data_IF_751338632645
#
_entry.id   IF_751338632645
#
_cell.length_a   1.000
_cell.length_b   1.000
_cell.length_c   1.000
_cell.angle_alpha   90.00
_cell.angle_beta   90.00
_cell.angle_gamma   90.00
#
_symmetry.space_group_name_H-M   'P 1'
#
loop_
_entity.id
_entity.type
_entity.pdbx_description
1 polymer ?
#
# COMPACT_ATOMS: atom_id res chain seq x y z
N UNK A 1 -21.30 23.38 -49.08
CA UNK A 1 -20.35 22.38 -48.90
C UNK A 1 -19.74 22.29 -47.70
N UNK A 2 -20.10 21.51 -47.13
CA UNK A 2 -19.71 21.21 -45.47
C UNK A 2 -18.38 21.10 -45.39
N UNK A 3 -17.35 21.62 -45.16
CA UNK A 3 -16.08 21.84 -44.49
C UNK A 3 -15.81 20.34 -43.59
N UNK A 4 -15.41 19.78 -43.92
CA UNK A 4 -14.99 17.97 -43.56
C UNK A 4 -13.83 18.58 -42.56
N UNK A 5 -13.09 19.88 -42.34
CA UNK A 5 -12.25 19.64 -41.72
C UNK A 5 -12.96 20.47 -40.25
N UNK A 6 -14.29 20.43 -40.06
CA UNK A 6 -14.76 20.75 -38.69
C UNK A 6 -14.95 19.42 -38.17
N UNK A 7 -14.91 18.16 -38.65
CA UNK A 7 -15.08 16.79 -38.28
C UNK A 7 -13.67 16.61 -37.21
N UNK A 8 -12.68 17.14 -37.95
CA UNK A 8 -10.86 16.84 -37.29
C UNK A 8 -11.12 17.53 -35.78
N UNK A 9 -11.61 19.31 -35.93
CA UNK A 9 -11.78 19.65 -34.80
C UNK A 9 -12.75 19.20 -33.79
N UNK A 10 -13.51 18.85 -33.80
CA UNK A 10 -14.59 18.02 -33.17
C UNK A 10 -13.59 16.80 -32.52
N UNK A 11 -13.42 16.12 -33.00
CA UNK A 11 -12.43 14.36 -32.73
C UNK A 11 -11.69 14.79 -31.91
N UNK A 12 -10.42 15.87 -32.10
CA UNK A 12 -9.45 15.74 -31.23
C UNK A 12 -10.10 16.84 -30.45
N UNK A 13 -10.85 17.62 -30.32
CA UNK A 13 -11.38 18.33 -28.70
C UNK A 13 -11.79 16.92 -28.11
N UNK A 14 -12.83 15.86 -28.26
CA UNK A 14 -13.49 15.09 -27.80
C UNK A 14 -12.37 13.83 -26.99
N UNK A 15 -10.88 14.02 -27.69
CA UNK A 15 -9.91 13.26 -27.38
C UNK A 15 -9.48 13.59 -26.19
N UNK A 16 -9.20 15.02 -26.51
CA UNK A 16 -8.38 15.65 -25.73
C UNK A 16 -9.33 16.00 -24.60
N UNK A 17 -10.68 15.98 -24.38
CA UNK A 17 -11.36 16.14 -23.44
C UNK A 17 -12.05 15.00 -22.47
N UNK A 18 -11.56 13.53 -23.42
CA UNK A 18 -11.62 12.59 -22.79
C UNK A 18 -10.03 11.88 -21.98
N UNK A 19 -9.07 12.74 -22.29
CA UNK A 19 -7.87 12.44 -21.15
C UNK A 19 -7.75 12.95 -20.00
N UNK A 20 -8.52 14.39 -19.68
CA UNK A 20 -8.67 14.98 -19.13
C UNK A 20 -9.64 14.51 -18.23
N UNK A 21 -10.96 13.64 -18.40
CA UNK A 21 -11.78 13.36 -17.62
C UNK A 21 -11.06 12.16 -17.09
N UNK A 22 -10.16 11.17 -17.93
CA UNK A 22 -9.60 9.74 -17.24
C UNK A 22 -8.66 10.82 -16.30
N UNK A 23 -7.81 11.54 -16.13
CA UNK A 23 -7.32 12.21 -15.00
C UNK A 23 -7.62 12.46 -14.02
N UNK A 24 -9.00 12.83 -14.35
CA UNK A 24 -9.56 13.49 -13.12
C UNK A 24 -9.89 14.77 -12.93
N UNK A 25 -9.41 15.69 -14.21
CA UNK A 25 -8.83 17.03 -14.23
C UNK A 25 -10.43 17.83 -15.58
N UNK A 26 -10.27 18.96 -15.29
CA UNK A 26 -10.94 19.51 -15.94
C UNK A 26 -10.25 20.07 -16.91
N UNK A 27 -11.51 19.95 -18.29
CA UNK A 27 -10.63 20.38 -19.61
C UNK A 27 -10.39 22.01 -19.50
N UNK A 28 -9.19 22.13 -19.96
CA UNK A 28 -8.03 23.30 -19.99
C UNK A 28 -7.72 23.81 -20.75
N UNK A 29 -7.73 24.65 -21.81
CA UNK A 29 -7.91 25.20 -22.97
C UNK A 29 -6.04 26.48 -22.81
N UNK A 30 -4.70 25.34 -23.00
CA UNK A 30 -3.94 25.85 -22.87
C UNK A 30 -3.11 25.84 -23.87
N UNK A 31 -1.70 26.44 -23.90
CA UNK A 31 -0.90 26.85 -25.12
C UNK A 31 -0.53 25.33 -25.63
N UNK A 32 -0.53 24.00 -24.73
CA UNK A 32 0.07 22.52 -25.39
C UNK A 32 -1.16 21.94 -26.24
N UNK A 33 -2.65 22.31 -25.42
CA UNK A 33 -3.82 21.36 -26.09
C UNK A 33 -3.93 22.78 -27.47
N UNK A 34 -3.40 23.54 -27.70
CA UNK A 34 -3.83 24.47 -28.91
C UNK A 34 -3.05 23.94 -29.57
N UNK A 35 -1.43 23.67 -29.45
CA UNK A 35 -0.09 22.80 -30.09
C UNK A 35 -0.59 21.41 -30.54
N UNK A 36 -1.46 21.19 -29.85
CA UNK A 36 -1.94 19.34 -30.44
C UNK A 36 -2.76 19.69 -31.52
N UNK A 37 -3.91 20.76 -30.93
CA UNK A 37 -5.11 20.77 -32.42
C UNK A 37 -4.45 20.92 -33.68
N UNK A 38 -3.51 22.60 -33.50
CA UNK A 38 -3.14 22.61 -34.31
C UNK A 38 -2.28 22.25 -35.48
N UNK A 39 -1.15 21.27 -34.89
CA UNK A 39 -0.64 19.93 -35.54
C UNK A 39 -1.27 18.65 -36.02
N UNK A 40 -2.47 18.32 -35.21
CA UNK A 40 -3.23 17.58 -35.88
C UNK A 40 -3.99 17.90 -37.25
N UNK A 41 -4.88 19.35 -36.87
CA UNK A 41 -5.41 19.60 -38.33
C UNK A 41 -4.44 19.95 -39.58
N UNK A 42 -3.11 20.95 -38.70
CA UNK A 42 -1.85 20.64 -39.57
C UNK A 42 -2.11 19.16 -40.70
N UNK A 43 -1.65 18.21 -40.30
CA UNK A 43 -0.97 16.70 -40.56
C UNK A 43 -2.41 16.48 -41.11
N UNK A 44 -3.42 16.31 -40.47
CA UNK A 44 -4.87 15.93 -41.76
C UNK A 44 -5.16 17.04 -42.61
N UNK A 45 -4.85 18.29 -42.91
CA UNK A 45 -5.10 18.76 -44.30
C UNK A 45 -3.58 18.29 -45.19
N UNK A 46 -2.85 18.46 -44.68
CA UNK A 46 -1.51 18.04 -45.24
C UNK A 46 -1.55 17.10 -46.53
N UNK A 47 -2.73 16.01 -45.44
CA UNK A 47 -2.69 14.66 -45.85
C UNK A 47 -3.88 14.52 -47.01
N UNK A 48 -4.80 15.48 -46.93
CA UNK A 48 -5.89 15.80 -47.61
C UNK A 48 -5.81 16.11 -49.11
N UNK A 49 -4.80 17.30 -48.86
CA UNK A 49 -4.22 17.66 -49.98
C UNK A 49 -3.15 17.22 -51.11
N UNK A 50 -2.93 16.00 -50.77
CA UNK A 50 -2.12 15.05 -51.03
C UNK A 50 -0.65 15.53 -50.73
N UNK A 51 -0.02 16.54 -49.93
CA UNK A 51 1.17 17.06 -49.70
C UNK A 51 2.16 15.86 -49.10
N UNK A 52 1.31 15.07 -48.10
CA UNK A 52 1.96 13.85 -48.05
C UNK A 52 1.32 12.58 -48.00
N UNK A 53 1.94 11.13 -48.06
CA UNK A 53 1.18 9.76 -47.82
C UNK A 53 -0.25 9.99 -46.75
N UNK A 54 -0.78 9.20 -47.04
CA UNK A 54 -2.26 9.15 -46.27
C UNK A 54 -1.61 8.14 -44.98
N UNK A 55 -0.72 7.50 -45.15
CA UNK A 55 0.00 6.47 -44.02
C UNK A 55 0.58 7.85 -43.03
N UNK A 56 0.61 9.25 -43.30
CA UNK A 56 1.78 10.07 -42.22
C UNK A 56 0.22 10.51 -41.51
N UNK A 57 -1.08 10.10 -41.79
CA UNK A 57 -1.98 10.33 -40.41
C UNK A 57 -2.01 9.68 -39.16
N UNK A 58 -1.44 8.60 -39.30
CA UNK A 58 -0.85 7.91 -37.90
C UNK A 58 0.48 8.08 -37.26
N UNK A 59 1.10 9.47 -37.64
CA UNK A 59 1.42 10.61 -36.82
C UNK A 59 1.11 11.39 -35.81
N UNK A 60 -0.46 11.52 -35.87
CA UNK A 60 -1.47 11.90 -35.13
C UNK A 60 -1.16 11.29 -33.43
N UNK A 61 -1.13 9.91 -33.69
CA UNK A 61 -1.32 8.80 -32.12
C UNK A 61 -0.07 9.22 -31.62
N UNK A 62 1.54 9.01 -31.74
CA UNK A 62 2.71 9.74 -31.12
C UNK A 62 2.38 10.90 -30.42
N UNK A 63 1.68 11.80 -31.55
CA UNK A 63 1.25 13.42 -30.81
C UNK A 63 0.81 13.49 -29.66
N UNK A 64 -0.41 12.53 -29.57
CA UNK A 64 -1.29 12.81 -28.41
C UNK A 64 -1.03 11.94 -27.48
N UNK A 65 -0.15 11.08 -27.67
CA UNK A 65 0.98 10.30 -26.45
C UNK A 65 1.82 10.48 -26.06
N UNK A 66 2.58 12.03 -26.99
CA UNK A 66 3.52 12.84 -26.17
C UNK A 66 2.89 14.25 -25.51
N UNK A 67 1.63 14.58 -26.44
CA UNK A 67 0.84 15.55 -25.38
C UNK A 67 0.37 14.88 -24.00
N UNK A 68 -0.28 13.95 -23.61
CA UNK A 68 -0.52 13.00 -22.24
C UNK A 68 0.46 13.10 -21.38
N UNK A 69 1.88 12.62 -21.92
CA UNK A 69 3.04 12.28 -21.00
C UNK A 69 3.30 14.47 -20.79
N UNK A 70 3.42 14.76 -21.30
CA UNK A 70 4.00 16.63 -21.48
C UNK A 70 3.10 17.18 -20.35
N UNK A 71 1.58 16.75 -20.52
CA UNK A 71 0.72 17.55 -19.93
C UNK A 71 0.36 17.44 -18.64
N UNK A 72 0.47 15.97 -18.34
CA UNK A 72 -0.30 15.42 -16.70
C UNK A 72 1.04 14.74 -15.99
N UNK A 73 2.18 14.78 -16.84
CA UNK A 73 3.81 14.42 -16.10
C UNK A 73 3.35 13.32 -15.29
N UNK A 74 2.62 12.09 -16.09
CA UNK A 74 2.01 10.86 -15.44
C UNK A 74 3.52 10.14 -15.76
N UNK A 75 3.46 9.16 -15.06
CA UNK A 75 4.62 8.03 -15.36
C UNK A 75 4.25 7.00 -16.66
N UNK A 76 5.25 6.91 -17.37
CA UNK A 76 5.23 5.83 -18.56
C UNK A 76 3.81 4.82 -18.75
N UNK A 77 3.61 4.03 -17.29
CA UNK A 77 2.39 2.65 -17.26
C UNK A 77 1.20 3.98 -17.65
N UNK A 78 1.30 4.66 -16.75
CA UNK A 78 -0.26 5.70 -16.48
C UNK A 78 -0.29 6.15 -18.00
N UNK A 79 0.86 6.79 -19.19
CA UNK A 79 0.48 7.24 -20.15
C UNK A 79 -0.27 6.21 -20.89
N UNK A 80 0.11 5.32 -21.21
CA UNK A 80 -0.55 4.53 -21.46
C UNK A 80 -1.69 3.31 -21.39
N UNK A 81 -1.74 3.49 -20.11
CA UNK A 81 -3.31 3.44 -19.67
C UNK A 81 -4.21 3.92 -20.47
N UNK A 82 -4.13 5.79 -20.10
CA UNK A 82 -4.64 6.29 -20.37
C UNK A 82 -5.04 6.68 -21.99
N UNK A 83 -4.39 6.18 -22.53
CA UNK A 83 -4.34 6.23 -24.29
C UNK A 83 -5.27 4.90 -24.81
N UNK A 84 -4.92 3.69 -24.03
CA UNK A 84 -5.70 2.86 -24.33
C UNK A 84 -7.33 3.09 -23.80
N UNK A 85 -7.77 3.28 -22.49
CA UNK A 85 -8.81 3.47 -22.03
C UNK A 85 -9.87 4.81 -22.92
N UNK A 86 -9.13 5.69 -23.32
CA UNK A 86 -9.48 6.92 -24.33
C UNK A 86 -9.82 5.89 -26.06
N UNK A 87 -9.43 5.19 -26.22
CA UNK A 87 -8.90 4.30 -27.52
C UNK A 87 -10.13 3.68 -27.72
N UNK A 88 -10.08 2.99 -26.62
CA UNK A 88 -11.40 1.55 -26.62
C UNK A 88 -12.98 2.48 -26.08
N UNK A 89 -12.66 3.47 -25.07
CA UNK A 89 -13.96 4.34 -25.05
C UNK A 89 -14.63 5.55 -26.20
N UNK A 90 -13.86 6.05 -27.20
CA UNK A 90 -14.06 6.71 -28.13
C UNK A 90 -14.25 6.16 -29.35
N UNK A 91 -13.96 5.13 -29.15
CA UNK A 91 -14.13 3.76 -30.07
C UNK A 91 -15.15 3.25 -30.40
N UNK A 92 -15.62 2.51 -29.04
CA UNK A 92 -16.98 2.27 -28.60
C UNK A 92 -17.78 3.15 -29.12
N UNK A 93 -17.79 4.74 -28.69
CA UNK A 93 -18.83 5.62 -29.24
C UNK A 93 -19.10 5.39 -30.42
N UNK A 94 -18.05 5.93 -30.99
CA UNK A 94 -17.78 6.03 -32.94
C UNK A 94 -18.55 5.32 -33.67
N UNK A 95 -18.14 3.87 -33.04
CA UNK A 95 -18.79 2.30 -33.81
C UNK A 95 -20.37 2.68 -33.38
N UNK A 96 -20.57 2.94 -32.20
CA UNK A 96 -22.35 3.18 -32.06
C UNK A 96 -22.90 3.77 -32.58
N UNK A 97 -22.50 5.55 -32.88
CA UNK A 97 -22.60 6.48 -33.82
C UNK A 97 -22.59 6.28 -35.27
N UNK A 98 -22.05 5.95 -35.78
CA UNK A 98 -21.52 5.45 -37.37
C UNK A 98 -22.64 4.20 -37.68
N UNK A 99 -22.91 3.22 -36.94
CA UNK A 99 -23.37 2.18 -37.40
C UNK A 99 -25.22 2.56 -38.04
N UNK A 100 -26.12 3.44 -36.88
CA UNK A 100 -26.90 3.79 -37.39
C UNK A 100 -27.11 4.75 -38.37
N UNK A 101 -26.05 5.57 -37.90
CA UNK A 101 -26.23 6.91 -39.45
C UNK A 101 -25.68 6.29 -40.53
N UNK A 102 -24.74 5.66 -40.94
CA UNK A 102 -24.67 5.43 -42.28
C UNK A 102 -25.71 3.85 -42.77
N UNK A 103 -26.37 3.30 -41.88
CA UNK A 103 -27.34 2.66 -42.36
C UNK A 103 -28.59 3.43 -42.85
N UNK A 104 -28.88 4.20 -42.17
CA UNK A 104 -30.28 5.52 -42.09
C UNK A 104 -29.38 6.22 -43.45
N UNK A 105 -28.92 6.76 -43.70
CA UNK A 105 -28.78 8.24 -44.31
C UNK A 105 -27.79 7.95 -45.58
N UNK A 106 -27.05 6.62 -45.89
CA UNK A 106 -25.85 6.47 -46.80
C UNK A 106 -26.56 6.52 -48.30
N UNK A 107 -28.15 6.54 -48.74
CA UNK A 107 -28.73 6.51 -50.09
C UNK A 107 -29.02 7.94 -49.92
N UNK A 108 -28.92 8.74 -48.81
CA UNK A 108 -29.57 10.35 -49.19
C UNK A 108 -28.69 11.27 -48.87
N UNK A 109 -27.32 10.72 -48.45
CA UNK A 109 -26.37 12.19 -47.99
C UNK A 109 -25.16 11.80 -48.65
N UNK A 110 -24.36 12.55 -49.20
CA UNK A 110 -22.71 12.85 -49.22
C UNK A 110 -21.78 12.50 -47.94
N UNK A 111 -20.99 11.58 -48.41
CA UNK A 111 -19.92 11.62 -46.90
C UNK A 111 -19.61 12.19 -45.83
N UNK A 112 -19.24 13.82 -46.90
CA UNK A 112 -18.73 14.76 -45.92
C UNK A 112 -20.01 15.27 -44.83
N UNK A 113 -21.26 15.37 -45.43
CA UNK A 113 -22.24 15.57 -44.42
C UNK A 113 -22.82 14.29 -43.28
N UNK A 114 -22.37 13.06 -43.95
CA UNK A 114 -22.91 11.90 -42.82
C UNK A 114 -21.82 12.18 -41.94
N UNK A 115 -20.09 12.43 -41.91
CA UNK A 115 -19.64 12.30 -40.82
C UNK A 115 -19.46 13.58 -40.36
N UNK A 116 -19.77 14.40 -40.83
CA UNK A 116 -20.36 15.74 -39.89
C UNK A 116 -21.75 15.47 -38.99
N UNK A 117 -22.31 14.60 -39.88
CA UNK A 117 -23.52 13.88 -38.34
C UNK A 117 -22.90 13.05 -37.41
N UNK A 118 -22.30 11.93 -37.61
CA UNK A 118 -21.45 11.14 -36.98
C UNK A 118 -20.96 11.86 -35.48
N UNK A 119 -19.84 12.59 -36.07
CA UNK A 119 -18.95 13.37 -35.07
C UNK A 119 -20.14 14.01 -34.10
N UNK A 120 -21.43 14.88 -34.76
CA UNK A 120 -21.99 15.57 -33.70
C UNK A 120 -22.87 14.32 -32.52
N UNK A 121 -23.47 13.67 -33.05
CA UNK A 121 -24.29 12.48 -32.40
C UNK A 121 -23.03 12.19 -31.48
N UNK A 122 -21.89 11.71 -32.14
CA UNK A 122 -20.80 11.16 -30.87
C UNK A 122 -20.08 11.43 -30.14
N UNK A 123 -20.07 12.96 -30.33
CA UNK A 123 -19.81 14.05 -29.36
C UNK A 123 -21.36 14.35 -28.27
N UNK A 124 -22.14 14.14 -28.71
CA UNK A 124 -23.61 14.56 -27.73
C UNK A 124 -23.59 13.06 -26.95
N UNK A 125 -22.96 12.20 -27.70
CA UNK A 125 -23.42 10.60 -26.97
C UNK A 125 -22.52 10.10 -26.18
N UNK A 126 -20.38 10.83 -26.15
CA UNK A 126 -19.46 11.12 -25.52
C UNK A 126 -20.17 12.06 -24.10
N UNK A 127 -20.68 12.85 -24.21
CA UNK A 127 -21.02 13.78 -23.15
C UNK A 127 -22.06 13.72 -21.91
N UNK A 128 -22.92 12.81 -22.37
CA UNK A 128 -23.56 11.91 -21.64
C UNK A 128 -23.31 10.81 -21.16
N UNK A 129 -23.03 9.89 -22.21
CA UNK A 129 -21.80 8.80 -21.40
C UNK A 129 -20.49 9.12 -20.71
N UNK A 130 -20.04 10.28 -20.58
CA UNK A 130 -19.09 10.58 -19.30
C UNK A 130 -19.60 11.34 -18.16
N UNK A 131 -21.13 11.65 -18.42
CA UNK A 131 -22.00 11.75 -17.30
C UNK A 131 -22.02 10.62 -16.36
N UNK A 132 -22.50 9.50 -16.87
CA UNK A 132 -22.59 8.35 -16.14
C UNK A 132 -21.87 7.46 -15.67
N UNK A 133 -20.60 7.30 -16.56
CA UNK A 133 -19.01 6.87 -16.40
C UNK A 133 -18.09 7.52 -15.46
N UNK A 134 -17.56 7.66 -14.78
CA UNK A 134 -16.29 7.81 -13.75
C UNK A 134 -14.41 7.19 -15.03
N UNK A 135 -14.39 8.20 -15.46
CA UNK A 135 -13.32 7.41 -16.15
C UNK A 135 -11.81 7.84 -15.54
N UNK A 136 -12.34 8.26 -14.63
CA UNK A 136 -11.20 8.44 -13.43
C UNK A 136 -10.75 7.19 -12.49
N UNK A 137 -12.17 6.29 -12.09
CA UNK A 137 -12.54 5.60 -11.55
C UNK A 137 -11.88 4.14 -12.26
N UNK A 138 -12.36 4.01 -13.69
CA UNK A 138 -11.95 3.00 -14.48
C UNK A 138 -9.94 3.01 -14.73
N UNK A 139 -9.64 4.47 -14.53
CA UNK A 139 -8.00 4.42 -14.78
C UNK A 139 -7.30 4.42 -13.23
N UNK A 140 -8.03 4.26 -12.64
CA UNK A 140 -7.32 3.33 -10.45
C UNK A 140 -7.44 2.12 -10.87
N UNK A 141 -8.48 1.56 -11.01
CA UNK A 141 -8.56 0.33 -11.59
C UNK A 141 -7.54 -0.52 -12.37
N UNK A 142 -7.31 0.20 -13.58
CA UNK A 142 -6.31 -0.21 -14.28
C UNK A 142 -4.87 -0.18 -13.91
N UNK A 143 -5.02 0.90 -13.25
CA UNK A 143 -3.06 1.40 -12.62
C UNK A 143 -2.79 0.62 -11.28
N UNK A 144 -3.73 -0.22 -10.83
CA UNK A 144 -3.66 -1.56 -9.99
C UNK A 144 -3.60 -2.86 -10.11
N UNK A 145 -3.47 -2.75 -11.92
CA UNK A 145 -3.69 -3.97 -12.43
C UNK A 145 -1.96 -4.37 -12.83
N UNK A 146 -1.87 -5.54 -12.75
CA UNK A 146 -1.19 -5.83 -13.86
C UNK A 146 -0.76 -5.81 -15.16
N UNK A 147 0.81 -5.82 -15.56
CA UNK A 147 1.15 -5.27 -16.93
C UNK A 147 0.59 -6.54 -18.18
N UNK A 148 0.41 -7.53 -18.00
CA UNK A 148 -0.23 -8.63 -18.44
C UNK A 148 -1.59 -8.56 -18.96
N UNK A 149 -2.51 -8.34 -17.65
CA UNK A 149 -4.09 -7.87 -18.27
C UNK A 149 -4.23 -6.54 -19.15
N UNK A 150 -3.22 -5.60 -18.92
CA UNK A 150 -3.80 -3.95 -19.60
C UNK A 150 -3.15 -4.83 -20.92
N UNK A 151 -2.16 -5.89 -21.34
CA UNK A 151 -1.64 -6.23 -22.69
C UNK A 151 -2.78 -7.28 -23.28
N UNK A 152 -2.83 -8.07 -22.73
CA UNK A 152 -4.34 -8.71 -23.40
C UNK A 152 -5.24 -7.35 -23.93
N UNK A 153 -5.92 -6.43 -23.17
CA UNK A 153 -7.21 -5.91 -23.84
C UNK A 153 -6.24 -5.06 -24.76
N UNK A 154 -4.84 -4.60 -24.85
CA UNK A 154 -4.30 -4.25 -25.80
C UNK A 154 -4.55 -5.16 -27.04
N UNK A 155 -4.07 -6.27 -27.12
CA UNK A 155 -3.49 -6.84 -28.01
C UNK A 155 -5.54 -7.46 -28.42
N UNK A 156 -6.16 -7.42 -27.66
CA UNK A 156 -7.49 -7.97 -28.07
C UNK A 156 -8.31 -6.83 -28.71
N UNK A 157 -7.59 -5.41 -28.36
CA UNK A 157 -8.38 -4.41 -29.16
C UNK A 157 -7.76 -3.78 -30.73
N UNK A 158 -6.60 -4.37 -30.36
CA UNK A 158 -5.77 -4.46 -31.81
C UNK A 158 -6.20 -5.42 -32.92
N UNK A 159 -6.46 -6.75 -32.56
CA UNK A 159 -7.34 -7.70 -32.98
C UNK A 159 -8.48 -7.18 -33.82
N UNK A 160 -9.64 -6.75 -32.97
CA UNK A 160 -10.70 -6.38 -33.60
C UNK A 160 -10.58 -5.23 -34.93
N UNK A 161 -9.63 -4.78 -34.22
CA UNK A 161 -9.53 -3.21 -35.24
C UNK A 161 -9.02 -3.76 -36.71
N UNK A 162 -7.63 -4.44 -36.84
CA UNK A 162 -7.44 -5.26 -37.63
C UNK A 162 -8.51 -6.06 -38.16
N UNK A 163 -9.40 -6.65 -37.62
CA UNK A 163 -10.32 -7.54 -38.28
C UNK A 163 -11.31 -6.49 -39.16
N UNK A 164 -11.41 -5.40 -38.43
CA UNK A 164 -12.33 -4.17 -39.06
C UNK A 164 -11.77 -3.60 -40.44
N UNK A 165 -10.76 -3.37 -40.21
CA UNK A 165 -9.76 -2.80 -41.41
C UNK A 165 -10.00 -3.80 -42.99
N UNK A 166 -9.70 -5.19 -41.89
CA UNK A 166 -8.99 -6.28 -43.51
C UNK A 166 -10.89 -6.63 -43.87
N UNK A 167 -12.13 -6.04 -43.26
CA UNK A 167 -13.44 -6.49 -43.72
C UNK A 167 -13.31 -4.96 -44.60
N UNK A 168 -13.16 -4.27 -44.36
CA UNK A 168 -13.52 -2.73 -44.93
C UNK A 168 -12.49 -2.94 -46.06
N UNK A 169 -11.07 -3.42 -45.90
CA UNK A 169 -10.82 -3.21 -47.29
C UNK A 169 -11.44 -4.65 -48.27
N UNK A 170 -11.93 -5.74 -48.38
CA UNK A 170 -12.17 -6.80 -49.22
C UNK A 170 -13.70 -6.87 -49.40
N UNK A 171 -14.54 -6.09 -48.26
CA UNK A 171 -16.06 -6.20 -49.26
C UNK A 171 -16.49 -4.66 -48.72
N UNK A 172 -16.14 -4.21 -47.97
CA UNK A 172 -16.61 -3.07 -47.23
C UNK A 172 -17.46 -3.94 -45.91
N UNK A 173 -17.98 -2.88 -44.88
CA UNK A 173 -18.56 -3.39 -43.51
C UNK A 173 -20.12 -3.40 -43.78
N UNK A 174 -20.07 -4.74 -43.62
CA UNK A 174 -22.12 -4.77 -43.28
C UNK A 174 -22.53 -4.58 -41.69
N UNK A 175 -23.43 -4.77 -41.94
CA UNK A 175 -23.94 -4.48 -40.08
C UNK A 175 -23.89 -5.43 -39.27
N UNK A 176 -24.05 -6.60 -39.58
CA UNK A 176 -23.63 -7.66 -38.57
C UNK A 176 -21.87 -7.63 -38.13
N UNK A 177 -21.05 -7.21 -38.86
CA UNK A 177 -19.65 -6.77 -38.41
C UNK A 177 -19.19 -5.79 -37.26
N UNK A 178 -19.89 -4.87 -37.64
CA UNK A 178 -20.08 -4.05 -36.37
C UNK A 178 -20.54 -4.37 -34.71
N UNK A 179 -21.75 -5.10 -34.98
CA UNK A 179 -22.50 -5.34 -34.23
C UNK A 179 -21.42 -6.84 -33.32
N UNK A 180 -20.95 -7.32 -34.04
CA UNK A 180 -19.56 -8.52 -33.77
C UNK A 180 -18.63 -7.82 -32.93
N UNK A 181 -17.89 -6.50 -33.41
CA UNK A 181 -16.70 -5.93 -33.27
C UNK A 181 -16.90 -5.39 -32.26
N UNK A 182 -17.97 -4.95 -31.95
CA UNK A 182 -19.05 -3.98 -30.23
C UNK A 182 -18.68 -5.21 -29.48
N UNK A 183 -19.78 -5.92 -29.87
CA UNK A 183 -19.75 -7.57 -28.57
C UNK A 183 -17.91 -7.66 -27.97
N UNK A 184 -17.48 -8.17 -29.13
CA UNK A 184 -16.35 -8.14 -28.59
C UNK A 184 -15.32 -7.60 -27.65
N UNK A 185 -15.35 -5.93 -28.45
CA UNK A 185 -14.86 -5.33 -27.22
C UNK A 185 -15.47 -5.03 -26.29
N UNK A 186 -16.31 -4.94 -26.05
CA UNK A 186 -17.38 -5.01 -24.37
C UNK A 186 -16.76 -6.67 -24.02
N UNK A 187 -16.68 -7.55 -24.68
CA UNK A 187 -16.55 -9.00 -23.82
C UNK A 187 -15.03 -8.79 -22.98
N UNK A 188 -14.29 -8.24 -24.34
CA UNK A 188 -13.13 -8.25 -23.93
C UNK A 188 -12.68 -7.35 -22.81
N UNK A 189 -13.21 -6.18 -22.22
CA UNK A 189 -13.47 -5.28 -21.52
C UNK A 189 -13.97 -5.72 -20.58
N UNK A 190 -15.18 -6.36 -20.28
CA UNK A 190 -15.64 -7.06 -18.81
C UNK A 190 -15.08 -7.91 -18.04
N UNK A 191 -13.78 -8.92 -19.40
CA UNK A 191 -13.52 -9.85 -18.89
C UNK A 191 -12.23 -9.50 -18.09
N UNK A 192 -11.54 -8.39 -18.47
CA UNK A 192 -10.21 -8.03 -17.89
C UNK A 192 -10.99 -7.21 -16.66
N UNK A 193 -12.03 -6.74 -16.48
CA UNK A 193 -12.19 -6.15 -15.39
C UNK A 193 -12.54 -6.66 -14.22
N UNK A 194 -13.57 -7.96 -14.72
CA UNK A 194 -13.86 -9.07 -13.86
C UNK A 194 -12.58 -9.84 -13.26
N UNK A 195 -11.61 -10.09 -13.97
CA UNK A 195 -10.14 -10.93 -14.02
C UNK A 195 -9.96 -9.91 -12.24
N UNK A 196 -9.48 -8.51 -13.05
CA UNK A 196 -8.71 -7.91 -12.11
C UNK A 196 -9.46 -7.93 -10.29
N UNK A 197 -10.70 -7.87 -10.25
CA UNK A 197 -11.86 -7.90 -9.36
C UNK A 197 -11.13 -9.19 -8.58
N UNK A 198 -11.08 -10.20 -9.13
CA UNK A 198 -11.01 -11.79 -9.18
C UNK A 198 -9.76 -11.89 -8.06
N UNK A 199 -8.83 -11.39 -8.77
CA UNK A 199 -7.27 -11.28 -8.62
C UNK A 199 -7.56 -10.62 -7.29
N UNK A 200 -7.57 -9.82 -6.92
CA UNK A 200 -7.85 -8.92 -5.75
C UNK A 200 -8.13 -9.04 -4.79
N UNK A 201 -9.64 -10.02 -4.93
CA UNK A 201 -10.20 -10.61 -4.05
C UNK A 201 -8.68 -11.62 -3.24
N UNK A 202 -8.57 -12.80 -4.23
CA UNK A 202 -7.77 -13.71 -4.36
C UNK A 202 -6.23 -13.66 -3.31
N UNK A 203 -5.83 -11.68 -3.48
CA UNK A 203 -4.72 -11.73 -2.96
C UNK A 203 -4.96 -11.31 -1.49
N UNK A 204 -6.20 -10.56 -1.39
CA UNK A 204 -6.75 -10.28 -0.05
C UNK A 204 -7.27 -11.47 0.72
N UNK A 205 -7.91 -13.04 0.64
CA UNK A 205 -7.71 -14.00 0.77
C UNK A 205 -6.73 -14.49 1.67
N UNK A 206 -5.32 -14.48 0.45
CA UNK A 206 -3.92 -15.02 0.64
C UNK A 206 -3.41 -14.72 1.72
N UNK A 207 -3.64 -12.98 1.88
CA UNK A 207 -2.81 -12.41 2.76
C UNK A 207 -3.63 -12.72 4.62
N UNK A 208 -5.32 -12.72 4.40
CA UNK A 208 -5.93 -13.23 5.68
C UNK A 208 -5.28 -14.31 5.97
N UNK A 209 -5.30 -15.27 5.53
CA UNK A 209 -4.73 -16.56 5.53
C UNK A 209 -3.28 -16.56 5.85
N UNK A 210 -2.43 -15.99 5.22
CA UNK A 210 -1.18 -15.47 6.53
C UNK A 210 -1.17 -15.03 7.76
N UNK A 211 -1.64 -14.37 7.66
CA UNK A 211 -1.85 -13.53 8.78
C UNK A 211 -2.68 -14.62 9.98
N UNK A 212 -3.48 -15.53 9.96
CA UNK A 212 -4.32 -16.52 10.37
C UNK A 212 -2.94 -17.87 10.86
N UNK A 213 -2.45 -17.68 9.87
CA UNK A 213 -0.68 -18.57 10.13
C UNK A 213 -0.34 -18.27 11.20
N UNK A 214 0.18 -16.79 11.03
CA UNK A 214 1.01 -16.67 12.43
C UNK A 214 0.52 -16.00 13.44
N UNK A 215 -0.99 -16.17 13.61
CA UNK A 215 -1.56 -16.15 15.28
C UNK A 215 -1.66 -17.77 15.45
N UNK A 216 -2.08 -18.45 14.57
CA UNK A 216 -1.78 -19.87 14.81
C UNK A 216 -0.50 -20.48 15.93
N UNK A 217 0.45 -19.87 15.23
CA UNK A 217 1.97 -20.30 15.99
C UNK A 217 2.09 -19.44 17.24
N UNK A 218 1.63 -17.75 16.60
CA UNK A 218 1.81 -17.40 18.28
C UNK A 218 0.62 -17.75 19.29
N UNK A 219 -0.50 -18.60 19.09
CA UNK A 219 -1.41 -19.57 19.92
C UNK A 219 -0.83 -20.24 20.99
N UNK A 220 -0.21 -21.75 19.67
CA UNK A 220 0.71 -22.37 20.43
C UNK A 220 2.27 -22.55 21.22
N UNK A 221 2.67 -21.15 20.62
CA UNK A 221 3.87 -21.10 21.30
C UNK A 221 3.10 -20.80 22.70
N UNK A 222 2.12 -19.81 23.11
CA UNK A 222 1.34 -19.30 24.35
C UNK A 222 0.89 -20.59 24.78
N UNK A 223 0.19 -21.13 24.44
CA UNK A 223 -0.17 -22.95 24.95
C UNK A 223 0.93 -23.28 25.31
N UNK A 224 1.98 -23.53 24.94
CA UNK A 224 3.23 -24.44 25.40
C UNK A 224 3.78 -23.73 26.11
N UNK A 225 3.95 -22.44 26.19
CA UNK A 225 4.44 -21.58 27.70
C UNK A 225 3.30 -21.70 29.11
N UNK A 226 2.10 -21.79 28.98
CA UNK A 226 1.08 -21.87 29.88
C UNK A 226 1.81 -23.50 30.31
N UNK A 227 1.94 -24.43 29.37
CA UNK A 227 2.05 -25.98 30.09
C UNK A 227 3.17 -25.86 30.36
N UNK A 228 4.32 -25.21 30.29
CA UNK A 228 5.10 -25.00 30.93
C UNK A 228 5.21 -24.30 32.47
N UNK A 229 4.82 -23.68 32.53
CA UNK A 229 4.20 -23.10 33.87
C UNK A 229 3.57 -23.70 34.84
N UNK A 230 2.51 -24.51 34.35
CA UNK A 230 1.39 -25.62 34.47
C UNK A 230 2.80 -26.65 35.57
N UNK A 231 3.25 -27.22 34.78
CA UNK A 231 4.14 -28.18 34.89
C UNK A 231 4.95 -27.69 36.20
N UNK A 232 5.83 -26.14 35.94
CA UNK A 232 6.62 -25.83 37.19
C UNK A 232 5.93 -25.75 38.43
N UNK A 233 4.51 -25.32 38.17
CA UNK A 233 3.63 -24.62 39.58
C UNK A 233 3.13 -26.41 40.29
N UNK A 234 2.97 -27.37 39.43
CA UNK A 234 2.54 -28.87 39.87
C UNK A 234 3.52 -29.42 40.64
N UNK A 235 5.42 -29.34 40.32
CA UNK A 235 6.59 -29.39 40.63
C UNK A 235 6.68 -28.62 42.27
N UNK A 236 6.20 -27.45 42.18
CA UNK A 236 6.49 -26.29 43.53
C UNK A 236 5.48 -27.25 44.55
N UNK A 237 3.95 -27.48 43.79
CA UNK A 237 3.04 -28.11 44.57
C UNK A 237 3.51 -29.61 45.59
N UNK A 238 4.11 -30.22 44.46
CA UNK A 238 4.50 -31.46 44.84
C UNK A 238 5.87 -31.35 45.47
N UNK A 239 6.82 -30.56 45.45
CA UNK A 239 8.20 -30.22 46.76
C UNK A 239 7.44 -29.81 48.05
N UNK A 240 6.68 -28.63 48.20
CA UNK A 240 5.86 -28.61 49.26
C UNK A 240 5.28 -29.78 50.01
N UNK A 241 4.34 -30.68 48.95
CA UNK A 241 3.53 -31.21 49.58
C UNK A 241 4.74 -32.74 50.03
N UNK A 242 5.78 -33.16 49.88
CA UNK A 242 6.21 -33.88 49.80
C UNK A 242 7.36 -33.59 50.80
N UNK A 243 7.88 -32.08 51.58
CA UNK A 243 8.32 -31.62 52.57
C UNK A 243 8.41 -32.84 54.25
N UNK A 244 7.37 -33.12 53.83
CA UNK A 244 6.24 -33.76 54.89
C UNK A 244 7.22 -35.21 55.15
N UNK A 245 7.91 -36.11 54.57
CA UNK A 245 8.75 -37.29 54.30
C UNK A 245 9.72 -37.00 54.49
N UNK A 246 10.55 -35.79 54.51
CA UNK A 246 12.18 -35.29 53.93
C UNK A 246 12.50 -35.07 56.07
N UNK A 247 11.53 -33.67 56.48
CA UNK A 247 11.78 -33.60 58.06
C UNK A 247 11.04 -34.20 58.41
N UNK A 248 11.82 -34.49 60.19
CA UNK A 248 11.27 -35.63 60.57
C UNK A 248 10.93 -34.62 62.12
N UNK A 249 11.23 -33.52 62.41
CA UNK A 249 10.51 -33.05 63.22
C UNK A 249 9.66 -31.86 62.73
N UNK A 250 8.15 -31.22 63.27
CA UNK A 250 7.70 -30.03 63.40
C UNK A 250 8.24 -29.17 63.09
N UNK A 251 9.14 -28.53 63.67
CA UNK A 251 9.94 -26.92 64.07
C UNK A 251 10.78 -27.09 62.24
N UNK A 252 10.88 -28.41 62.39
CA UNK A 252 12.28 -28.35 61.01
C UNK A 252 11.77 -28.39 59.60
N UNK A 253 10.38 -28.90 59.63
CA UNK A 253 9.75 -29.20 58.55
C UNK A 253 9.04 -27.43 58.46
N UNK A 254 7.92 -26.64 59.12
CA UNK A 254 7.99 -25.93 59.32
C UNK A 254 9.39 -24.31 58.49
N UNK A 255 9.97 -24.71 59.49
CA UNK A 255 10.95 -23.60 59.12
C UNK A 255 11.38 -23.55 57.80
N UNK A 256 11.41 -25.24 57.14
CA UNK A 256 11.75 -25.31 55.21
C UNK A 256 11.15 -25.11 54.54
N UNK A 257 9.43 -25.08 54.63
CA UNK A 257 8.15 -24.84 53.84
C UNK A 257 8.48 -23.03 53.95
N UNK A 258 8.41 -22.72 54.86
CA UNK A 258 8.64 -20.71 55.34
C UNK A 258 9.88 -20.18 54.68
N UNK A 259 10.84 -21.28 54.58
CA UNK A 259 12.22 -20.66 53.15
C UNK A 259 12.14 -21.27 52.08
N UNK A 260 11.33 -22.12 51.44
CA UNK A 260 10.99 -22.22 50.45
C UNK A 260 9.97 -21.45 49.80
N UNK A 261 8.99 -21.25 50.67
CA UNK A 261 7.66 -20.42 49.99
C UNK A 261 8.04 -19.37 50.00
N UNK A 262 9.42 -18.35 50.87
CA UNK A 262 10.02 -17.40 50.56
C UNK A 262 10.83 -17.24 49.79
N UNK A 263 11.38 -18.35 49.59
CA UNK A 263 12.65 -18.32 47.72
C UNK A 263 11.28 -18.01 46.57
N UNK A 264 10.16 -18.86 47.06
CA UNK A 264 9.57 -18.88 45.60
C UNK A 264 8.79 -17.72 45.60
N UNK A 265 8.51 -16.57 46.50
CA UNK A 265 7.46 -15.15 46.72
C UNK A 265 9.44 -14.46 46.47
N UNK A 266 10.18 -14.08 46.56
CA UNK A 266 11.42 -13.84 46.26
C UNK A 266 11.62 -13.93 44.79
N UNK A 267 11.73 -15.24 43.83
CA UNK A 267 12.19 -15.74 42.80
C UNK A 267 10.47 -14.82 41.63
N UNK A 268 9.60 -14.81 42.56
CA UNK A 268 8.78 -13.93 41.62
C UNK A 268 8.64 -12.65 42.38
N UNK A 269 9.29 -11.85 42.66
CA UNK A 269 9.56 -10.06 43.17
C UNK A 269 9.00 -9.84 41.98
N UNK A 270 9.01 -9.99 40.72
CA UNK A 270 8.31 -8.97 39.53
C UNK A 270 6.66 -9.82 39.27
N UNK A 271 6.26 -10.27 40.16
CA UNK A 271 4.72 -10.64 39.86
C UNK A 271 4.11 -9.44 39.66
N UNK A 272 4.56 -8.36 39.78
CA UNK A 272 3.53 -6.86 39.90
C UNK A 272 3.46 -6.60 38.65
N UNK A 273 4.46 -7.05 37.68
CA UNK A 273 5.16 -7.22 36.66
C UNK A 273 3.93 -7.52 35.51
N UNK A 274 3.52 -8.37 35.82
CA UNK A 274 2.48 -10.04 35.21
C UNK A 274 1.40 -9.49 35.09
N UNK A 275 0.63 -8.59 35.98
CA UNK A 275 -0.57 -8.48 35.98
C UNK A 275 -1.27 -6.68 35.56
N UNK A 276 -0.15 -6.18 34.65
CA UNK A 276 -0.45 -4.73 33.97
C UNK A 276 0.09 -5.03 32.46
N UNK A 277 -0.96 -4.46 31.66
CA UNK A 277 -0.91 -3.96 29.99
C UNK A 277 -0.47 -4.99 29.64
N UNK A 278 0.33 -4.71 28.50
CA UNK A 278 0.96 -5.56 27.54
C UNK A 278 1.91 -7.06 27.77
N UNK A 279 1.54 -8.18 27.21
CA UNK A 279 2.21 -9.14 27.93
C UNK A 279 3.86 -9.37 27.08
N UNK A 280 4.03 -8.69 25.69
CA UNK A 280 4.94 -8.53 24.91
C UNK A 280 6.48 -7.98 25.62
N UNK A 281 5.86 -6.60 26.11
CA UNK A 281 6.77 -5.66 26.60
C UNK A 281 6.92 -5.57 28.27
N UNK A 282 6.02 -6.54 29.10
CA UNK A 282 5.89 -7.12 30.53
C UNK A 282 7.64 -8.36 30.20
N UNK A 283 7.51 -9.31 29.44
CA UNK A 283 8.24 -10.39 29.06
C UNK A 283 9.49 -9.78 28.41
N UNK A 284 9.41 -9.25 27.52
CA UNK A 284 10.69 -8.45 27.78
C UNK A 284 11.44 -7.66 29.32
N UNK A 285 10.53 -6.95 29.80
CA UNK A 285 10.94 -5.89 31.00
C UNK A 285 11.58 -6.99 32.28
N UNK A 286 10.83 -8.03 31.86
CA UNK A 286 10.95 -9.42 32.78
C UNK A 286 12.39 -10.16 32.75
N UNK A 287 12.61 -10.18 31.74
CA UNK A 287 13.79 -10.85 31.09
C UNK A 287 15.08 -9.94 31.06
N UNK A 288 15.12 -8.63 31.13
CA UNK A 288 16.01 -7.59 31.28
C UNK A 288 16.28 -7.43 32.68
N UNK A 289 15.10 -7.16 33.95
CA UNK A 289 15.44 -7.35 34.87
C UNK A 289 15.81 -8.12 35.66
N UNK A 290 16.08 -9.50 35.45
CA UNK A 290 16.52 -11.14 35.63
C UNK A 290 18.21 -10.99 35.15
N UNK A 291 18.25 -10.65 33.77
CA UNK A 291 19.28 -10.26 33.38
C UNK A 291 20.24 -9.16 34.36
N UNK A 292 20.11 -7.82 35.22
CA UNK A 292 20.31 -6.89 35.61
C UNK A 292 21.09 -7.04 36.88
N UNK A 293 19.81 -7.89 37.68
CA UNK A 293 19.91 -8.89 38.81
C UNK A 293 21.05 -9.75 38.76
N UNK A 294 21.27 -10.70 38.32
CA UNK A 294 22.24 -11.67 37.99
C UNK A 294 23.83 -10.91 37.99
N UNK A 295 23.76 -9.63 37.01
CA UNK A 295 25.09 -8.70 37.19
C UNK A 295 25.18 -7.81 38.80
N UNK A 296 24.20 -8.21 39.75
CA UNK A 296 24.18 -7.63 41.12
C UNK A 296 24.10 -5.98 41.12
N UNK A 297 23.54 -5.90 40.06
CA UNK A 297 22.14 -4.99 40.14
C UNK A 297 21.21 -4.46 40.83
N UNK A 298 20.59 -3.74 41.88
CA UNK A 298 19.33 -3.35 42.53
C UNK A 298 18.45 -2.44 41.56
N UNK A 299 17.11 -3.26 41.28
CA UNK A 299 16.08 -2.66 40.68
C UNK A 299 15.14 -2.20 41.43
N UNK A 300 14.74 -1.14 41.17
CA UNK A 300 13.64 -0.07 41.28
C UNK A 300 12.69 0.00 40.33
N UNK A 301 11.27 -0.15 40.25
CA UNK A 301 10.40 0.25 39.53
C UNK A 301 9.12 0.34 39.35
N UNK A 302 8.41 1.04 38.52
CA UNK A 302 7.15 1.78 38.81
C UNK A 302 6.37 1.34 37.60
N UNK A 303 5.76 1.14 37.14
CA UNK A 303 4.91 0.14 35.75
C UNK A 303 3.51 0.40 36.24
N UNK A 304 3.23 1.47 35.13
CA UNK A 304 2.06 1.71 34.93
C UNK A 304 1.63 1.76 33.14
N UNK A 305 0.65 0.48 32.83
CA UNK A 305 0.87 0.30 31.41
C UNK A 305 -0.73 -0.33 31.10
N UNK A 306 -1.58 0.22 30.26
CA UNK A 306 -2.97 -0.01 30.01
C UNK A 306 -3.25 -0.76 28.69
N UNK A 307 -2.84 -0.42 27.26
CA UNK A 307 -3.33 -0.95 26.28
C UNK A 307 -1.89 -0.94 25.60
N UNK A 308 -1.17 0.50 25.58
CA UNK A 308 -0.38 0.63 24.93
C UNK A 308 -0.77 1.24 22.92
N UNK A 309 -1.52 1.66 22.95
CA UNK A 309 -2.22 2.21 21.84
C UNK A 309 -1.82 3.72 21.68
N UNK A 310 -0.68 3.92 21.62
CA UNK A 310 0.22 5.20 21.14
C UNK A 310 0.40 5.54 19.90
N UNK A 311 -0.04 4.70 18.84
CA UNK A 311 0.73 4.66 17.36
C UNK A 311 1.74 3.96 17.14
N UNK A 312 2.62 3.60 17.96
CA UNK A 312 4.04 3.22 17.84
C UNK A 312 4.13 1.82 17.93
N UNK A 313 3.98 0.69 16.79
CA UNK A 313 4.38 -0.81 16.66
C UNK A 313 4.90 -1.09 18.29
N UNK A 314 4.21 -2.34 18.74
CA UNK A 314 5.23 -2.58 20.18
C UNK A 314 6.53 -3.08 20.23
N UNK A 315 6.96 -3.88 18.87
CA UNK A 315 8.37 -3.80 18.30
C UNK A 315 9.42 -2.75 18.52
N UNK A 316 8.71 -2.31 18.16
CA UNK A 316 9.80 -0.46 18.37
C UNK A 316 9.84 -0.06 19.66
N UNK A 317 8.46 -0.18 20.79
CA UNK A 317 8.52 0.30 21.98
C UNK A 317 9.83 -1.07 22.84
N UNK A 318 9.57 -1.93 22.42
CA UNK A 318 10.70 -3.04 23.15
C UNK A 318 12.34 -2.68 22.42
N UNK A 319 12.49 -2.31 21.50
CA UNK A 319 13.88 -1.63 20.50
C UNK A 319 14.01 -0.57 21.55
N UNK A 320 13.38 0.62 21.96
CA UNK A 320 13.47 1.51 22.49
C UNK A 320 13.92 1.17 24.15
N UNK A 321 13.19 0.90 24.19
CA UNK A 321 13.10 0.20 25.85
C UNK A 321 14.28 -0.91 26.30
N UNK A 322 14.76 -1.66 25.18
CA UNK A 322 16.21 -2.27 25.32
C UNK A 322 17.09 -1.35 25.36
N UNK A 323 17.37 -0.52 23.90
CA UNK A 323 18.48 0.53 24.21
C UNK A 323 18.54 1.33 25.26
N UNK A 324 17.78 2.27 26.03
CA UNK A 324 17.73 2.65 27.38
C UNK A 324 18.39 1.81 28.22
N UNK A 325 17.38 0.54 28.74
CA UNK A 325 17.98 -0.29 29.94
C UNK A 325 19.23 -0.92 29.53
N UNK A 326 19.75 -1.34 28.21
CA UNK A 326 20.56 -1.91 28.09
C UNK A 326 21.85 -1.05 27.99
N UNK A 327 21.88 0.33 28.00
CA UNK A 327 22.53 1.35 28.59
C UNK A 327 23.15 1.69 29.73
N UNK A 328 22.10 1.59 30.35
CA UNK A 328 22.10 2.39 31.90
C UNK A 328 22.58 0.65 32.79
N UNK A 329 22.32 -0.54 32.29
CA UNK A 329 23.17 -1.50 32.76
C UNK A 329 24.24 -2.03 32.35
N UNK A 330 24.82 -1.23 31.12
CA UNK A 330 26.31 -0.77 30.92
C UNK A 330 26.73 0.03 31.44
N UNK A 331 26.35 1.20 31.66
CA UNK A 331 27.04 1.93 32.87
C UNK A 331 27.10 2.03 34.25
N UNK A 332 26.28 0.84 34.67
CA UNK A 332 26.33 0.74 35.53
C UNK A 332 27.49 -1.05 36.33
N UNK A 333 28.11 -1.14 34.86
CA UNK A 333 29.54 -1.87 34.98
C UNK A 333 30.17 -1.67 36.14
N UNK A 334 30.81 -0.31 36.25
CA UNK A 334 31.80 0.49 36.62
C UNK A 334 31.97 1.43 37.11
N UNK A 335 30.21 1.83 37.91
CA UNK A 335 29.80 2.49 38.80
C UNK A 335 29.50 1.43 40.26
N UNK A 336 29.76 1.98 41.44
CA UNK A 336 29.09 1.70 42.69
C UNK A 336 28.63 2.86 43.56
N UNK A 337 27.50 2.90 44.32
CA UNK A 337 26.23 1.43 44.32
C UNK A 337 25.88 1.34 43.28
N UNK A 338 25.37 -0.06 42.86
CA UNK A 338 24.51 -0.51 41.47
C UNK A 338 23.02 -0.15 41.49
N UNK A 339 22.46 1.07 41.03
CA UNK A 339 21.23 1.02 41.07
C UNK A 339 20.32 1.49 39.93
N UNK A 340 19.52 0.82 39.25
CA UNK A 340 18.61 1.18 38.34
C UNK A 340 16.94 1.24 38.41
N UNK A 341 16.56 2.77 38.52
CA UNK A 341 15.35 2.56 38.63
C UNK A 341 14.41 3.23 37.31
N UNK A 342 13.76 2.21 36.49
CA UNK A 342 12.93 2.39 35.74
C UNK A 342 11.50 2.68 35.88
N UNK A 343 10.61 3.82 35.03
CA UNK A 343 9.47 4.08 35.43
C UNK A 343 8.66 4.29 34.09
N UNK A 344 7.62 3.53 33.67
CA UNK A 344 6.69 3.82 32.57
C UNK A 344 5.48 3.66 32.98
N UNK A 345 5.46 4.99 31.89
CA UNK A 345 3.47 5.68 32.73
C UNK A 345 2.95 6.31 31.42
N UNK A 346 1.37 5.11 30.90
CA UNK A 346 0.55 5.35 30.31
C UNK A 346 -0.51 6.24 30.92
N UNK A 347 -0.88 6.95 29.84
CA UNK A 347 -1.84 8.10 30.45
C UNK A 347 -2.81 8.33 28.68
N UNK A 348 -4.37 8.51 29.03
CA UNK A 348 -4.95 9.08 28.06
C UNK A 348 -4.21 9.78 26.49
N UNK A 349 -3.24 10.04 26.98
CA UNK A 349 -2.69 11.55 26.17
C UNK A 349 -1.05 11.32 25.63
N UNK A 350 -0.52 10.61 26.90
CA UNK A 350 0.51 10.75 26.76
C UNK A 350 1.53 9.65 27.17
N UNK A 351 2.64 8.66 26.75
CA UNK A 351 3.63 7.84 27.30
C UNK A 351 4.40 7.93 27.67
N UNK A 352 5.04 8.00 28.65
CA UNK A 352 6.30 8.20 29.27
C UNK A 352 7.42 7.33 29.75
N UNK A 353 8.38 7.08 29.34
CA UNK A 353 9.47 6.60 29.96
C UNK A 353 10.82 7.05 30.19
N UNK A 354 11.20 6.50 31.85
CA UNK A 354 12.19 7.25 32.45
C UNK A 354 13.16 5.78 32.85
N UNK A 355 14.45 6.15 32.53
CA UNK A 355 15.59 4.93 33.19
C UNK A 355 16.37 5.86 33.49
N UNK A 356 17.04 5.81 34.92
CA UNK A 356 17.50 5.93 35.57
C UNK A 356 18.82 5.21 36.02
N UNK A 357 20.07 5.45 36.53
CA UNK A 357 20.85 4.65 37.18
C UNK A 357 21.76 5.35 37.79
N UNK A 358 22.41 4.65 38.85
CA UNK A 358 23.62 6.03 39.74
C UNK A 358 24.65 6.17 38.92
N UNK A 359 25.06 7.34 38.76
CA UNK A 359 26.33 7.64 38.28
C UNK A 359 26.84 8.70 38.71
N UNK A 360 28.02 9.15 37.98
CA UNK A 360 28.45 11.02 38.11
C UNK A 360 27.83 11.71 37.18
N UNK A 361 27.71 13.05 38.27
CA UNK A 361 26.59 14.19 37.21
C UNK A 361 27.42 14.33 35.57
N UNK A 362 26.75 14.13 34.77
CA UNK A 362 27.25 15.00 33.32
C UNK A 362 27.07 15.88 33.19
N UNK A 363 28.04 17.22 32.89
CA UNK A 363 27.92 18.57 32.96
C UNK A 363 27.50 18.88 31.43
N UNK A 364 26.18 19.53 31.36
CA UNK A 364 25.24 19.80 30.31
C UNK A 364 25.95 20.09 29.26
N UNK A 365 27.16 20.40 28.68
CA UNK A 365 27.73 20.83 27.74
C UNK A 365 28.20 19.12 26.92
N UNK A 366 28.07 18.29 27.78
CA UNK A 366 28.63 16.68 26.90
C UNK A 366 27.43 15.96 26.68
N UNK A 367 26.25 16.48 27.24
CA UNK A 367 25.28 15.68 26.98
C UNK A 367 24.75 16.21 25.68
N UNK A 368 25.38 17.14 24.93
CA UNK A 368 24.77 17.41 23.74
C UNK A 368 25.34 16.52 22.70
N UNK A 369 26.52 15.55 23.17
CA UNK A 369 27.14 14.99 22.03
C UNK A 369 27.09 13.40 22.14
N UNK A 370 25.85 13.09 23.23
CA UNK A 370 25.17 12.00 23.02
C UNK A 370 24.25 11.37 22.33
N UNK A 371 23.88 12.68 21.23
CA UNK A 371 23.03 12.60 19.97
C UNK A 371 23.67 12.98 18.87
N UNK A 372 24.99 13.12 18.91
CA UNK A 372 25.44 13.02 17.47
C UNK A 372 26.04 11.77 17.22
N UNK A 373 25.67 11.25 15.87
CA UNK A 373 25.61 10.16 15.55
C UNK A 373 27.35 9.55 14.91
N UNK A 374 27.47 8.53 15.90
CA UNK A 374 28.56 8.09 16.05
C UNK A 374 29.87 8.26 17.16
N UNK A 375 29.03 8.92 17.98
CA UNK A 375 29.51 9.17 19.33
C UNK A 375 29.11 8.37 20.44
N UNK A 376 30.44 7.59 21.21
CA UNK A 376 30.47 6.81 22.04
C UNK A 376 31.41 6.47 23.04
N UNK A 377 31.18 6.92 24.57
CA UNK A 377 32.53 6.42 25.57
C UNK A 377 32.94 5.33 25.78
N UNK A 378 32.01 4.21 25.05
CA UNK A 378 32.43 2.64 25.48
C UNK A 378 33.52 2.04 24.58
N UNK A 379 34.31 2.06 25.26
CA UNK A 379 35.68 1.29 24.26
C UNK A 379 36.25 0.00 23.26
N UNK A 380 34.89 -0.37 23.37
CA UNK A 380 34.86 -1.33 22.02
C UNK A 380 33.09 -1.03 21.46
N UNK A 381 33.19 -0.21 20.26
CA UNK A 381 32.56 0.09 19.60
C UNK A 381 31.80 -2.37 18.92
N UNK A 382 30.43 -2.18 19.22
CA UNK A 382 29.46 -2.53 18.58
C UNK A 382 28.18 -2.71 18.18
N UNK A 383 28.04 -1.98 17.15
CA UNK A 383 26.49 -1.83 16.67
C UNK A 383 26.18 -0.22 16.99
N UNK A 384 25.45 0.52 16.27
CA UNK A 384 24.92 1.30 15.12
C UNK A 384 23.54 1.92 16.20
N UNK A 385 23.76 3.02 16.43
CA UNK A 385 22.47 4.46 16.55
C UNK A 385 22.19 4.53 15.30
N UNK A 386 20.58 4.61 14.70
CA UNK A 386 20.29 5.12 13.88
C UNK A 386 18.95 5.69 13.76
N UNK A 387 19.36 7.50 14.42
CA UNK A 387 18.03 7.81 14.74
C UNK A 387 17.83 8.52 12.97
N UNK A 388 16.62 8.02 12.41
CA UNK A 388 16.13 8.71 11.19
C UNK A 388 14.91 9.64 12.02
N UNK A 389 15.17 10.75 11.69
CA UNK A 389 13.58 12.13 11.42
C UNK A 389 13.18 11.85 10.35
#
# INVERSE_FOLDING_TARGET
MVDYKICWVIEILMIISCLHKIEGKKFILNARTIILVISDVLILNAVDKGMIPDIASILVYPLIAGYTFLQFGSGIKRSIIDICIMFVFLGIIQMFCTMPVTYVFQRYLDEDTMSLIIYIVALFVYLISTHFIDLHALEEIFLKSELLLIGVMIIGTIIVVAALIMTKALAGMFFGEYITAFILIVMIFAITVSWNNYKQKAIEASSELHAYKIYEESYKNLIDEIRVRQHDFDNHLNAIYNQHTIYKTYDELVLHQQLYCNQLIADNKYKKLLCIGNSAVIGFLYGKFLEAEKKGIQIDYDIHIIELNIGIPIHKIIEILGNFINNAIDALEVYSPKRLHVQIIESNSDFVLFVDNSGEYIITEEFSNFFRKGYSKKRRWKGTWTIRN
#
